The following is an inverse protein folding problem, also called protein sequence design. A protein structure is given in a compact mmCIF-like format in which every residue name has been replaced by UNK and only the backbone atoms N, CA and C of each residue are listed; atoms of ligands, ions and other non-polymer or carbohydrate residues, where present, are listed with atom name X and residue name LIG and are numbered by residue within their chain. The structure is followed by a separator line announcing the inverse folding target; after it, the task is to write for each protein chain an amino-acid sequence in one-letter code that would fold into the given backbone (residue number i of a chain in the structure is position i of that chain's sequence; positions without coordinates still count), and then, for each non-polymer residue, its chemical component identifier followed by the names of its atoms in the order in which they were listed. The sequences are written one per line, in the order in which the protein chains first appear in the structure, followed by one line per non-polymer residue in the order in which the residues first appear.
data_IF_902174806824
#
_entry.id   IF_902174806824
#
_cell.length_a   1.000
_cell.length_b   1.000
_cell.length_c   1.000
_cell.angle_alpha   90.00
_cell.angle_beta   90.00
_cell.angle_gamma   90.00
#
_symmetry.space_group_name_H-M   'P 1'
#
loop_
_entity.id
_entity.type
_entity.pdbx_description
1 polymer ?
#
# COMPACT_ATOMS: atom_id res chain seq x y z
N UNK A 1 26.97 8.78 21.53
CA UNK A 1 26.69 7.09 21.95
C UNK A 1 25.53 6.78 21.17
N UNK A 2 24.50 7.12 21.56
CA UNK A 2 22.77 6.57 21.18
C UNK A 2 22.83 7.30 19.95
N UNK A 3 22.85 8.57 19.62
CA UNK A 3 22.26 9.46 18.08
C UNK A 3 23.63 9.13 17.19
N UNK A 4 24.79 8.91 17.35
CA UNK A 4 25.56 8.71 16.70
C UNK A 4 25.63 7.28 16.15
N UNK A 5 24.82 6.28 16.95
CA UNK A 5 24.43 4.62 16.82
C UNK A 5 23.77 4.76 15.17
N UNK A 6 22.21 5.46 15.85
CA UNK A 6 21.64 6.06 14.84
C UNK A 6 21.70 6.50 13.55
N UNK A 7 22.73 7.54 13.62
CA UNK A 7 23.14 8.05 12.32
C UNK A 7 24.08 7.41 11.53
N UNK A 8 25.22 6.34 12.14
CA UNK A 8 25.87 4.80 11.39
C UNK A 8 25.17 4.17 10.88
N UNK A 9 24.13 3.48 11.04
CA UNK A 9 22.81 2.91 11.29
C UNK A 9 22.25 3.43 10.08
N UNK A 10 21.33 4.52 9.79
CA UNK A 10 20.76 4.89 9.26
C UNK A 10 21.76 5.49 7.75
N UNK A 11 22.80 5.88 7.56
CA UNK A 11 24.29 5.95 6.49
C UNK A 11 23.86 4.72 6.14
N UNK A 12 23.99 3.18 7.13
CA UNK A 12 24.88 2.00 6.54
C UNK A 12 23.48 2.01 5.05
N UNK A 13 22.33 2.07 5.85
CA UNK A 13 21.05 1.92 5.38
C UNK A 13 20.63 2.24 4.12
N UNK A 14 21.14 3.71 3.64
CA UNK A 14 21.05 4.36 2.32
C UNK A 14 22.11 3.52 1.70
N UNK A 15 23.43 3.91 2.20
CA UNK A 15 24.71 2.71 1.21
C UNK A 15 23.80 1.42 0.56
N UNK A 16 23.56 0.39 1.60
CA UNK A 16 22.98 -0.29 1.51
C UNK A 16 21.53 -0.60 -0.09
N UNK A 17 20.81 0.45 0.48
CA UNK A 17 19.37 1.05 -0.55
C UNK A 17 19.98 1.09 -1.78
N UNK A 18 20.75 2.00 -1.97
CA UNK A 18 22.01 2.52 -3.35
C UNK A 18 22.68 1.15 -3.86
N UNK A 19 23.14 0.47 -2.85
CA UNK A 19 23.49 -0.98 -4.15
C UNK A 19 22.63 -1.97 -4.70
N UNK A 20 21.31 -2.48 -3.73
CA UNK A 20 20.46 -3.15 -3.88
C UNK A 20 19.97 -3.20 -5.57
N UNK A 21 19.87 -4.10 -5.85
CA UNK A 21 19.20 -3.98 -7.14
C UNK A 21 18.01 -3.80 -7.66
N UNK A 22 17.54 -3.51 -8.14
CA UNK A 22 15.98 -2.61 -8.50
C UNK A 22 15.25 -4.25 -8.92
N UNK A 23 13.61 -4.58 -8.03
CA UNK A 23 12.35 -5.23 -8.02
C UNK A 23 11.47 -5.17 -8.83
N UNK A 24 11.18 -5.66 -10.23
CA UNK A 24 9.92 -5.43 -10.49
C UNK A 24 9.00 -6.54 -10.73
N UNK A 25 8.27 -6.39 -10.03
CA UNK A 25 6.82 -7.47 -9.85
C UNK A 25 5.33 -7.21 -10.82
N UNK A 26 5.43 -8.00 -11.22
CA UNK A 26 4.14 -8.46 -12.22
C UNK A 26 3.07 -8.83 -11.03
N UNK A 27 2.08 -8.20 -10.85
CA UNK A 27 1.15 -8.98 -10.11
C UNK A 27 -0.37 -9.36 -11.30
N UNK A 28 -0.62 -10.55 -11.22
CA UNK A 28 -2.20 -10.98 -11.57
C UNK A 28 -2.88 -11.63 -10.57
N UNK A 29 -4.36 -11.50 -11.32
CA UNK A 29 -5.48 -11.90 -10.40
C UNK A 29 -5.17 -13.65 -10.73
N UNK A 30 -4.90 -14.16 -11.28
CA UNK A 30 -5.23 -15.33 -11.98
C UNK A 30 -3.54 -16.48 -12.66
N UNK A 31 -3.41 -17.42 -12.92
CA UNK A 31 -3.20 -18.32 -13.41
C UNK A 31 -3.77 -18.09 -15.48
N UNK A 32 -2.86 -18.36 -15.87
CA UNK A 32 -3.18 -17.70 -17.62
C UNK A 32 -3.37 -16.18 -17.88
N UNK A 33 -3.56 -15.57 -17.01
CA UNK A 33 -3.72 -13.42 -17.53
C UNK A 33 -2.26 -13.29 -18.27
N UNK A 34 -1.14 -13.96 -18.51
CA UNK A 34 0.17 -13.84 -19.72
C UNK A 34 1.11 -13.64 -18.37
N UNK A 35 1.16 -13.29 -16.60
CA UNK A 35 2.55 -12.75 -16.80
C UNK A 35 3.77 -13.18 -17.17
N UNK A 36 4.10 -14.47 -17.07
CA UNK A 36 5.01 -15.08 -18.14
C UNK A 36 5.33 -14.43 -19.37
N UNK A 37 4.43 -14.60 -20.54
CA UNK A 37 4.41 -13.85 -21.53
C UNK A 37 5.08 -12.10 -21.60
N UNK A 38 4.25 -11.67 -20.60
CA UNK A 38 4.42 -10.00 -20.85
C UNK A 38 6.14 -10.29 -20.49
N UNK A 39 6.63 -11.05 -19.00
CA UNK A 39 7.79 -10.95 -17.94
C UNK A 39 9.08 -11.09 -19.75
N UNK A 40 8.85 -12.14 -20.20
CA UNK A 40 9.79 -12.27 -21.28
C UNK A 40 9.44 -11.13 -22.47
N UNK A 41 8.55 -10.85 -23.22
CA UNK A 41 8.57 -9.59 -24.06
C UNK A 41 8.98 -8.68 -23.26
N UNK A 42 9.38 -8.33 -22.28
CA UNK A 42 10.03 -6.92 -21.15
C UNK A 42 11.74 -7.49 -21.45
N UNK A 43 12.08 -8.65 -21.50
CA UNK A 43 13.29 -8.96 -21.13
C UNK A 43 13.69 -9.71 -22.73
N UNK A 44 12.93 -9.79 -23.52
CA UNK A 44 13.54 -9.71 -25.17
C UNK A 44 13.81 -7.87 -25.63
N UNK A 45 12.85 -6.83 -25.04
CA UNK A 45 13.15 -5.60 -24.88
C UNK A 45 14.45 -5.47 -24.37
N UNK A 46 14.54 -5.55 -23.53
CA UNK A 46 16.14 -5.11 -22.78
C UNK A 46 17.42 -5.95 -23.24
N UNK A 47 16.66 -6.57 -23.86
CA UNK A 47 18.33 -7.49 -24.47
C UNK A 47 18.42 -6.71 -26.23
N UNK A 48 17.11 -6.55 -26.42
CA UNK A 48 17.34 -5.87 -27.74
C UNK A 48 18.43 -4.42 -27.51
N UNK A 49 17.65 -3.89 -26.53
CA UNK A 49 18.28 -3.00 -26.09
C UNK A 49 20.04 -2.69 -25.61
N UNK A 50 20.69 -4.04 -25.36
CA UNK A 50 21.98 -4.34 -24.83
C UNK A 50 21.66 -4.03 -23.64
N UNK A 51 20.91 -4.35 -22.88
CA UNK A 51 20.86 -5.00 -21.25
C UNK A 51 21.32 -6.52 -20.94
N UNK A 52 22.03 -6.88 -19.81
CA UNK A 52 22.79 -8.31 -20.18
C UNK A 52 21.39 -9.00 -19.34
N UNK A 53 20.54 -9.59 -19.78
CA UNK A 53 19.41 -10.30 -19.43
C UNK A 53 19.55 -11.56 -19.51
N UNK A 54 19.48 -12.23 -18.12
CA UNK A 54 19.46 -13.67 -18.19
C UNK A 54 18.25 -14.53 -17.65
N UNK A 55 17.73 -15.65 -18.16
CA UNK A 55 16.58 -16.33 -17.31
C UNK A 55 17.39 -17.45 -16.67
N UNK A 56 16.45 -16.65 -15.06
CA UNK A 56 17.16 -17.51 -13.71
C UNK A 56 16.05 -18.90 -13.77
N UNK A 57 14.61 -18.59 -13.79
CA UNK A 57 13.74 -19.36 -13.51
C UNK A 57 12.55 -18.79 -14.66
N UNK A 58 11.98 -19.61 -15.33
CA UNK A 58 10.71 -19.52 -16.01
C UNK A 58 10.17 -20.86 -16.45
N UNK A 59 8.74 -20.92 -15.75
CA UNK A 59 7.78 -21.97 -16.42
C UNK A 59 6.76 -21.69 -16.84
N UNK A 60 6.62 -22.40 -18.50
CA UNK A 60 6.20 -22.32 -19.95
C UNK A 60 4.63 -23.06 -19.34
N UNK A 61 4.64 -24.22 -18.53
CA UNK A 61 3.75 -24.89 -18.62
C UNK A 61 3.29 -25.33 -20.14
N UNK A 62 4.40 -25.84 -20.90
CA UNK A 62 4.25 -26.06 -22.11
C UNK A 62 3.25 -25.30 -23.44
N UNK A 63 3.08 -24.29 -23.20
CA UNK A 63 2.44 -22.91 -23.62
C UNK A 63 3.13 -23.28 -24.83
N UNK A 64 2.95 -23.36 -26.29
CA UNK A 64 3.53 -23.24 -27.18
C UNK A 64 3.54 -21.39 -27.67
N UNK A 65 3.26 -20.92 -27.38
CA UNK A 65 3.93 -19.34 -27.69
C UNK A 65 4.44 -18.80 -27.09
N UNK A 66 4.59 -19.06 -25.33
CA UNK A 66 5.43 -18.48 -24.71
C UNK A 66 6.35 -19.33 -24.61
N UNK A 67 6.81 -20.81 -24.20
CA UNK A 67 7.56 -21.58 -24.87
C UNK A 67 8.78 -20.92 -26.24
N UNK A 68 8.00 -20.67 -27.30
CA UNK A 68 8.92 -19.67 -28.35
C UNK A 68 9.36 -18.47 -28.03
N UNK A 69 8.67 -17.99 -26.66
CA UNK A 69 9.56 -16.87 -26.33
C UNK A 69 10.66 -16.87 -25.76
N UNK A 70 10.86 -18.21 -25.33
CA UNK A 70 13.00 -18.18 -24.53
C UNK A 70 13.98 -18.61 -25.46
N UNK A 71 13.27 -18.50 -26.93
CA UNK A 71 14.32 -18.99 -27.96
C UNK A 71 14.88 -17.46 -28.15
N UNK A 72 16.44 -17.04 -28.45
CA UNK A 72 17.16 -16.01 -27.68
C UNK A 72 17.07 -15.08 -26.96
N UNK A 73 16.93 -15.70 -26.00
CA UNK A 73 16.96 -15.14 -24.96
C UNK A 73 18.38 -15.91 -23.66
N UNK A 74 19.11 -15.34 -23.35
CA UNK A 74 20.27 -16.07 -22.27
C UNK A 74 19.65 -16.78 -21.51
N UNK A 75 19.68 -18.29 -21.18
CA UNK A 75 19.09 -18.75 -19.75
C UNK A 75 20.54 -19.36 -18.80
N UNK A 76 20.17 -19.30 -17.72
CA UNK A 76 21.23 -20.05 -16.91
C UNK A 76 20.53 -21.61 -16.51
N UNK A 77 21.24 -22.17 -16.68
CA UNK A 77 20.99 -23.82 -16.64
C UNK A 77 20.59 -24.00 -15.16
N UNK A 78 19.50 -24.85 -15.19
CA UNK A 78 18.99 -25.21 -13.91
C UNK A 78 19.23 -25.80 -13.12
N UNK A 79 19.92 -25.80 -11.80
CA UNK A 79 20.24 -27.42 -10.91
C UNK A 79 19.41 -28.52 -11.02
N UNK A 80 20.16 -29.87 -11.02
CA UNK A 80 19.52 -30.96 -10.83
C UNK A 80 19.50 -31.10 -9.41
N UNK A 81 18.46 -31.95 -8.50
CA UNK A 81 18.28 -32.14 -7.28
C UNK A 81 17.54 -33.59 -7.40
N UNK A 82 18.28 -34.44 -6.52
CA UNK A 82 17.57 -35.70 -6.43
C UNK A 82 16.84 -36.27 -4.96
N UNK A 83 15.33 -35.77 -5.45
CA UNK A 83 14.48 -35.84 -3.79
C UNK A 83 13.33 -37.16 -4.05
N UNK A 84 13.30 -37.61 -2.95
CA UNK A 84 12.56 -39.04 -2.96
C UNK A 84 12.61 -39.97 -3.85
N UNK A 85 13.83 -39.99 -4.48
CA UNK A 85 14.30 -41.08 -6.08
C UNK A 85 13.84 -40.25 -7.30
N UNK A 86 13.25 -39.01 -7.40
CA UNK A 86 12.97 -38.53 -8.38
C UNK A 86 13.99 -37.37 -8.97
N UNK A 87 14.58 -36.65 -9.99
CA UNK A 87 14.89 -35.94 -10.32
C UNK A 87 14.34 -34.88 -10.57
N UNK A 88 14.33 -33.91 -10.10
CA UNK A 88 13.66 -32.24 -9.98
C UNK A 88 14.86 -31.10 -10.36
N UNK A 89 14.17 -29.98 -11.22
CA UNK A 89 15.03 -29.33 -11.57
C UNK A 89 14.71 -27.64 -10.17
N UNK A 90 15.34 -26.84 -10.18
CA UNK A 90 15.46 -25.50 -9.32
C UNK A 90 16.13 -24.48 -10.05
N UNK A 91 15.87 -23.43 -9.38
CA UNK A 91 16.75 -22.08 -9.85
C UNK A 91 18.04 -22.66 -9.18
N UNK A 92 19.00 -22.21 -10.21
CA UNK A 92 20.31 -21.91 -9.72
C UNK A 92 20.46 -20.27 -9.02
N UNK A 93 20.44 -20.18 -8.06
CA UNK A 93 21.14 -19.08 -7.13
C UNK A 93 22.21 -18.58 -6.96
N UNK A 94 23.14 -19.99 -7.00
CA UNK A 94 25.01 -19.49 -7.08
C UNK A 94 25.13 -18.88 -8.62
N UNK A 95 24.74 -19.98 -9.38
CA UNK A 95 25.18 -19.11 -10.85
C UNK A 95 24.71 -17.98 -11.46
N UNK A 96 23.61 -17.67 -10.89
CA UNK A 96 23.01 -16.51 -10.74
C UNK A 96 24.39 -15.43 -10.06
N UNK A 97 24.16 -15.35 -8.79
CA UNK A 97 25.06 -14.54 -8.42
C UNK A 97 26.42 -14.32 -8.82
N UNK A 98 27.19 -15.41 -8.93
CA UNK A 98 28.34 -15.41 -9.87
C UNK A 98 28.42 -15.14 -11.30
N UNK A 99 26.96 -15.22 -11.75
CA UNK A 99 27.05 -14.51 -13.24
C UNK A 99 27.33 -13.05 -13.28
N UNK A 100 26.39 -12.25 -11.99
CA UNK A 100 25.87 -11.34 -12.28
C UNK A 100 25.81 -10.27 -13.49
N UNK A 101 24.72 -11.07 -14.34
CA UNK A 101 23.72 -10.69 -15.32
C UNK A 101 22.87 -8.73 -14.79
N UNK A 102 22.87 -8.26 -15.35
CA UNK A 102 22.61 -6.59 -15.15
C UNK A 102 20.68 -6.97 -14.54
N UNK A 103 20.24 -8.07 -15.34
CA UNK A 103 18.61 -8.25 -14.73
C UNK A 103 18.53 -9.93 -14.85
N UNK A 104 17.60 -10.28 -14.12
CA UNK A 104 17.67 -11.63 -13.92
C UNK A 104 16.43 -12.06 -14.42
N UNK A 105 15.25 -12.94 -14.65
CA UNK A 105 13.96 -13.12 -15.19
C UNK A 105 13.94 -14.25 -13.90
N UNK A 106 12.90 -14.43 -13.07
CA UNK A 106 12.63 -15.28 -12.09
C UNK A 106 10.68 -15.26 -11.79
N UNK A 107 10.44 -16.19 -12.50
CA UNK A 107 9.07 -16.92 -12.54
C UNK A 107 8.29 -17.50 -10.91
N UNK A 108 7.55 -17.80 -10.26
CA UNK A 108 6.35 -18.27 -9.74
C UNK A 108 7.51 -18.02 -8.68
N UNK A 109 7.25 -16.60 -8.25
CA UNK A 109 7.30 -15.76 -6.58
C UNK A 109 7.54 -16.47 -5.43
N UNK A 110 6.23 -17.60 -5.62
CA UNK A 110 5.06 -17.71 -4.37
C UNK A 110 5.82 -19.30 -3.96
N UNK A 111 6.81 -19.94 -4.71
CA UNK A 111 7.13 -21.19 -5.09
C UNK A 111 7.79 -21.47 -4.07
N UNK A 112 7.27 -23.03 -3.43
CA UNK A 112 8.46 -23.72 -2.76
C UNK A 112 9.51 -24.01 -3.15
N UNK A 113 10.87 -23.70 -2.59
CA UNK A 113 11.81 -23.97 -2.98
C UNK A 113 11.94 -26.18 -2.51
N UNK A 114 12.58 -26.67 -3.61
CA UNK A 114 12.73 -28.50 -3.07
C UNK A 114 13.81 -28.40 -1.88
N UNK A 115 13.07 -29.52 -0.81
CA UNK A 115 13.61 -29.94 -0.13
C UNK A 115 15.21 -29.92 -0.09
N UNK A 116 16.12 -29.19 0.44
CA UNK A 116 17.74 -29.49 0.66
C UNK A 116 18.35 -28.47 -0.18
N UNK A 117 17.00 -27.36 -0.73
CA UNK A 117 17.69 -25.80 -1.09
C UNK A 117 18.12 -24.59 0.26
N UNK A 118 19.06 -24.34 -0.25
CA UNK A 118 19.51 -23.10 0.78
C UNK A 118 18.60 -22.09 1.92
N UNK A 119 17.45 -22.07 0.73
CA UNK A 119 16.13 -21.16 1.21
C UNK A 119 14.94 -21.73 1.14
N UNK A 120 14.02 -21.75 1.62
CA UNK A 120 13.05 -22.80 1.95
C UNK A 120 12.08 -22.01 0.68
N UNK A 121 11.73 -20.97 -0.04
CA UNK A 121 10.87 -20.39 -1.09
C UNK A 121 11.87 -19.17 -1.79
N UNK A 122 11.64 -19.61 -2.96
CA UNK A 122 11.87 -18.47 -4.10
C UNK A 122 11.92 -17.16 -4.30
N UNK A 123 11.15 -16.56 -3.35
CA UNK A 123 11.20 -15.05 -2.83
C UNK A 123 12.29 -14.75 -1.74
N UNK A 124 12.78 -15.59 -1.27
CA UNK A 124 13.89 -15.25 -0.53
C UNK A 124 15.28 -15.78 -1.30
N UNK A 125 15.29 -16.57 -2.27
CA UNK A 125 16.17 -16.54 -3.68
C UNK A 125 16.44 -14.84 -4.22
N UNK A 126 14.84 -14.49 -4.54
CA UNK A 126 15.43 -13.08 -5.24
C UNK A 126 15.77 -12.44 -3.92
N UNK A 127 15.42 -12.51 -2.92
CA UNK A 127 15.86 -11.27 -1.98
C UNK A 127 17.85 -10.97 -1.96
N UNK A 128 18.20 -12.82 -1.70
CA UNK A 128 19.37 -12.86 -1.77
C UNK A 128 20.03 -12.50 -3.80
N UNK A 129 19.40 -12.26 -4.62
CA UNK A 129 19.68 -11.77 -5.76
C UNK A 129 19.84 -10.08 -5.66
N UNK A 130 18.76 -9.95 -5.33
CA UNK A 130 18.51 -8.40 -4.96
C UNK A 130 19.83 -7.69 -4.01
N UNK A 131 19.97 -8.28 -3.42
CA UNK A 131 20.91 -8.03 -2.20
C UNK A 131 22.54 -7.87 -2.71
N UNK A 132 22.91 -8.79 -3.70
CA UNK A 132 23.81 -9.08 -4.22
C UNK A 132 24.07 -7.95 -5.00
N UNK A 133 22.69 -7.03 -6.16
CA UNK A 133 22.95 -5.90 -6.64
C UNK A 133 22.57 -6.18 -7.93
N UNK A 134 21.80 -7.37 -8.66
CA UNK A 134 21.34 -7.49 -9.55
C UNK A 134 19.77 -7.37 -9.44
N UNK A 135 19.45 -6.75 -10.60
CA UNK A 135 17.84 -6.68 -10.83
C UNK A 135 17.22 -7.79 -10.96
N UNK A 136 15.88 -7.70 -10.35
CA UNK A 136 14.75 -9.44 -10.86
C UNK A 136 13.30 -8.39 -11.71
N UNK A 137 13.24 -9.65 -12.06
CA UNK A 137 12.02 -9.59 -12.48
C UNK A 137 10.91 -10.22 -12.34
N UNK A 138 9.95 -10.54 -11.56
CA UNK A 138 9.14 -11.70 -11.28
C UNK A 138 7.51 -11.28 -11.21
N UNK A 139 7.23 -12.74 -11.46
CA UNK A 139 5.65 -12.70 -11.44
C UNK A 139 4.87 -13.24 -10.05
N UNK A 140 3.92 -12.68 -9.66
CA UNK A 140 2.82 -13.87 -8.73
C UNK A 140 1.67 -13.57 -9.17
N UNK A 141 0.76 -14.37 -8.51
CA UNK A 141 -0.59 -14.08 -8.56
C UNK A 141 -1.41 -13.70 -6.93
N UNK A 142 -1.94 -12.82 -6.93
CA UNK A 142 -2.59 -12.51 -5.73
C UNK A 142 -3.09 -13.56 -4.69
N UNK A 143 -3.61 -14.55 -4.95
CA UNK A 143 -3.70 -15.61 -4.36
C UNK A 143 -2.86 -16.33 -3.44
N UNK A 144 -1.47 -15.58 -3.81
CA UNK A 144 -0.42 -16.61 -3.12
C UNK A 144 -0.13 -15.34 -1.91
N UNK A 145 -0.65 -13.76 -2.16
CA UNK A 145 0.02 -12.66 -0.87
C UNK A 145 -0.88 -13.24 0.41
N UNK A 146 -0.25 -13.00 1.34
CA UNK A 146 -0.53 -13.67 2.45
C UNK A 146 -1.62 -12.78 3.13
N UNK A 147 -1.93 -11.77 2.84
CA UNK A 147 -2.76 -10.86 3.65
C UNK A 147 -4.32 -11.11 3.03
N UNK A 148 -4.11 -11.41 1.07
CA UNK A 148 -5.04 -11.82 0.62
C UNK A 148 -5.63 -13.26 0.35
N UNK A 149 -5.29 -14.14 1.58
CA UNK A 149 -5.41 -15.61 1.01
C UNK A 149 -6.62 -15.70 1.56
N UNK A 150 -7.37 -14.95 2.79
CA UNK A 150 -8.43 -15.46 3.08
C UNK A 150 -9.69 -14.87 2.54
N UNK A 151 -9.78 -13.99 1.94
CA UNK A 151 -10.33 -13.55 1.07
C UNK A 151 -10.73 -14.06 -0.54
N UNK A 152 -9.71 -14.49 -0.51
CA UNK A 152 -9.31 -15.68 -2.03
C UNK A 152 -10.04 -16.41 -1.90
N UNK A 153 -9.81 -17.27 -0.79
CA UNK A 153 -10.11 -18.45 -0.04
C UNK A 153 -12.00 -18.64 -0.20
N UNK A 154 -12.32 -16.93 0.28
CA UNK A 154 -13.91 -17.17 0.56
C UNK A 154 -14.59 -16.86 -1.26
N UNK A 155 -13.80 -16.21 -1.69
CA UNK A 155 -14.07 -15.70 -3.63
C UNK A 155 -14.18 -17.92 -3.85
N UNK A 156 -12.95 -18.47 -4.06
CA UNK A 156 -12.91 -19.28 -4.56
C UNK A 156 -13.02 -20.55 -4.19
N UNK A 157 -12.98 -20.88 -2.70
CA UNK A 157 -13.17 -22.35 -1.95
C UNK A 157 -11.78 -23.30 -1.52
N UNK A 158 -10.64 -22.30 -2.53
CA UNK A 158 -9.31 -23.30 -2.31
C UNK A 158 -8.60 -22.34 -1.49
N UNK A 159 -8.07 -23.33 -0.87
CA UNK A 159 -6.60 -22.79 0.03
C UNK A 159 -5.43 -23.13 -0.85
N UNK A 160 -4.66 -21.96 -0.85
CA UNK A 160 -3.58 -22.05 -1.61
C UNK A 160 -2.20 -22.47 -0.36
N UNK A 161 -1.05 -23.48 -0.39
CA UNK A 161 -0.55 -23.52 0.84
C UNK A 161 0.89 -22.26 -0.04
N UNK A 162 1.18 -22.23 -1.00
CA UNK A 162 1.87 -21.37 -1.15
C UNK A 162 1.80 -19.83 -1.21
N UNK A 163 2.47 -19.38 -0.65
CA UNK A 163 2.74 -17.90 0.36
C UNK A 163 3.85 -17.23 -0.40
N UNK A 164 3.38 -15.48 -0.27
CA UNK A 164 4.55 -15.02 -0.32
C UNK A 164 4.18 -13.86 0.88
N UNK A 165 4.83 -13.15 1.65
CA UNK A 165 4.60 -12.40 2.74
C UNK A 165 4.45 -11.10 1.68
N UNK A 166 3.56 -9.89 2.58
CA UNK A 166 2.99 -8.73 2.31
C UNK A 166 4.64 -7.84 1.88
N UNK A 167 5.37 -8.17 2.93
CA UNK A 167 6.94 -7.35 3.02
C UNK A 167 7.63 -6.85 1.79
N UNK A 168 7.32 -8.74 1.46
CA UNK A 168 8.11 -9.04 -0.02
C UNK A 168 7.29 -7.90 -1.52
N UNK A 169 6.41 -8.20 -1.13
CA UNK A 169 5.56 -7.32 -2.20
C UNK A 169 5.51 -5.95 -1.98
N UNK A 170 6.18 -5.37 -1.02
CA UNK A 170 5.77 -4.06 -0.48
C UNK A 170 7.27 -3.68 -0.54
N UNK A 171 8.48 -4.54 -0.74
CA UNK A 171 9.97 -4.44 -1.56
C UNK A 171 10.39 -4.23 -2.82
N UNK A 172 9.06 -4.36 -4.03
CA UNK A 172 9.25 -4.17 -5.21
C UNK A 172 9.23 -2.62 -5.55
N UNK A 173 10.59 -2.34 -6.48
CA UNK A 173 10.46 -0.94 -6.72
C UNK A 173 9.67 -0.44 -7.70
N UNK A 174 9.16 -1.65 -8.43
CA UNK A 174 7.66 -1.63 -9.69
C UNK A 174 6.96 -2.59 -9.58
N UNK A 175 5.84 -1.86 -9.74
CA UNK A 175 4.14 -3.34 -9.46
C UNK A 175 3.47 -2.48 -10.82
N UNK A 176 3.28 -4.13 -11.65
CA UNK A 176 2.83 -3.99 -12.70
C UNK A 176 1.35 -4.82 -12.54
N UNK A 177 0.05 -4.62 -13.06
CA UNK A 177 -0.66 -5.32 -13.19
C UNK A 177 -0.74 -6.24 -14.28
N UNK A 178 -0.92 -7.21 -14.42
CA UNK A 178 -1.48 -7.54 -15.66
C UNK A 178 -3.03 -8.27 -15.47
N UNK A 179 -3.54 -7.71 -16.17
CA UNK A 179 -5.03 -8.23 -16.15
C UNK A 179 -5.61 -8.25 -17.36
N UNK A 180 -6.86 -9.09 -17.57
CA UNK A 180 -7.69 -9.65 -18.87
C UNK A 180 -8.96 -9.75 -18.14
N UNK A 181 -10.12 -9.29 -19.25
CA UNK A 181 -11.19 -10.13 -18.91
C UNK A 181 -12.46 -11.32 -18.01
N UNK A 182 -12.78 -11.23 -17.71
CA UNK A 182 -13.32 -12.63 -17.47
C UNK A 182 -13.88 -13.54 -18.94
N UNK A 183 -14.25 -12.97 -19.53
CA UNK A 183 -14.61 -13.77 -21.21
C UNK A 183 -13.02 -14.44 -22.06
N UNK A 184 -12.12 -13.21 -22.17
CA UNK A 184 -11.08 -13.77 -22.27
C UNK A 184 -10.17 -14.96 -21.39
N UNK A 185 -10.50 -14.41 -20.11
CA UNK A 185 -9.74 -15.62 -19.22
C UNK A 185 -10.02 -17.24 -19.49
N UNK A 186 -11.28 -17.32 -19.45
CA UNK A 186 -12.18 -18.66 -19.61
C UNK A 186 -12.00 -19.17 -21.54
N UNK A 187 -12.05 -18.18 -22.15
CA UNK A 187 -11.66 -18.85 -23.76
C UNK A 187 -10.69 -19.15 -23.57
N UNK A 188 -9.50 -18.88 -23.21
CA UNK A 188 -8.10 -19.44 -22.95
C UNK A 188 -8.23 -20.41 -22.44
N UNK A 189 -8.55 -20.77 -21.01
CA UNK A 189 -9.24 -21.84 -20.35
C UNK A 189 -9.63 -23.14 -21.28
N UNK A 190 -10.26 -22.88 -22.13
CA UNK A 190 -11.58 -23.62 -23.27
C UNK A 190 -10.47 -23.65 -24.26
N UNK A 191 -10.09 -23.27 -24.84
CA UNK A 191 -8.63 -23.19 -25.89
C UNK A 191 -7.55 -24.12 -25.41
N UNK A 192 -7.50 -24.85 -24.12
CA UNK A 192 -6.30 -25.26 -23.27
C UNK A 192 -5.22 -24.44 -23.48
N UNK A 193 -5.49 -23.26 -23.07
CA UNK A 193 -3.91 -22.35 -23.40
C UNK A 193 -3.21 -21.66 -21.95
N UNK A 194 -4.38 -22.74 -20.42
CA UNK A 194 -4.09 -22.44 -19.19
C UNK A 194 -3.97 -23.61 -18.40
N UNK A 195 -4.54 -24.72 -18.97
CA UNK A 195 -4.37 -26.11 -18.13
C UNK A 195 -4.90 -26.83 -19.07
N UNK A 196 -4.02 -28.47 -19.19
CA UNK A 196 -4.57 -29.45 -20.02
C UNK A 196 -5.86 -29.42 -19.94
N UNK A 197 -6.57 -30.50 -21.12
CA UNK A 197 -7.80 -30.49 -21.32
C UNK A 197 -8.80 -31.62 -19.92
N UNK A 198 -8.04 -32.27 -19.78
CA UNK A 198 -8.60 -32.82 -18.20
C UNK A 198 -9.23 -32.26 -17.20
N UNK A 199 -8.42 -31.36 -17.27
CA UNK A 199 -8.37 -30.28 -15.86
C UNK A 199 -9.54 -29.05 -15.84
N UNK A 200 -10.40 -28.65 -17.43
CA UNK A 200 -10.82 -28.24 -17.93
C UNK A 200 -12.15 -27.25 -17.22
N UNK A 201 -12.83 -28.82 -17.61
CA UNK A 201 -13.92 -28.84 -16.65
C UNK A 201 -14.43 -28.51 -15.13
N UNK A 202 -13.35 -29.45 -14.60
CA UNK A 202 -13.43 -28.95 -12.99
C UNK A 202 -12.99 -27.44 -12.89
N UNK A 203 -11.92 -26.90 -13.64
CA UNK A 203 -11.89 -25.42 -13.82
C UNK A 203 -12.69 -24.32 -13.86
N UNK A 204 -13.29 -24.85 -14.63
CA UNK A 204 -14.58 -23.71 -14.68
C UNK A 204 -15.75 -24.39 -13.88
N UNK A 205 -15.68 -25.55 -13.25
CA UNK A 205 -16.87 -25.32 -12.15
C UNK A 205 -16.36 -25.23 -10.98
N UNK A 206 -15.70 -25.02 -10.83
CA UNK A 206 -14.39 -23.83 -9.33
C UNK A 206 -13.96 -22.87 -9.67
N UNK A 207 -12.24 -22.45 -9.57
CA UNK A 207 -11.75 -21.16 -10.09
C UNK A 207 -12.67 -20.55 -11.05
N UNK A 208 -12.62 -21.15 -12.20
CA UNK A 208 -13.18 -20.02 -13.48
C UNK A 208 -14.46 -20.02 -13.39
N UNK A 209 -15.44 -19.13 -13.14
CA UNK A 209 -15.94 -18.11 -13.14
C UNK A 209 -16.15 -17.37 -13.03
N UNK A 210 -17.15 -16.21 -14.18
CA UNK A 210 -17.00 -14.85 -14.14
C UNK A 210 -16.94 -14.09 -12.89
N UNK A 211 -17.84 -14.65 -11.93
CA UNK A 211 -18.01 -13.86 -10.98
C UNK A 211 -16.85 -13.36 -9.95
N UNK A 212 -16.48 -15.47 -9.38
CA UNK A 212 -14.90 -15.24 -8.70
C UNK A 212 -14.00 -14.44 -9.51
N UNK A 213 -14.08 -14.43 -11.09
CA UNK A 213 -12.88 -13.70 -11.85
C UNK A 213 -13.00 -12.00 -11.88
N UNK A 214 -14.67 -11.60 -11.85
CA UNK A 214 -14.39 -9.72 -11.25
C UNK A 214 -14.14 -9.81 -10.09
N UNK A 215 -14.36 -11.04 -8.81
CA UNK A 215 -13.76 -10.03 -7.49
C UNK A 215 -12.26 -10.71 -7.18
N UNK A 216 -11.47 -11.19 -8.03
CA UNK A 216 -9.98 -11.39 -7.77
C UNK A 216 -9.53 -10.12 -8.73
N UNK A 217 -10.17 -10.06 -10.13
CA UNK A 217 -9.65 -8.94 -10.79
C UNK A 217 -9.92 -7.16 -9.30
N UNK A 218 -10.71 -7.27 -8.98
CA UNK A 218 -11.14 -5.97 -7.87
C UNK A 218 -9.75 -6.26 -7.06
N UNK A 219 -9.47 -7.10 -6.57
CA UNK A 219 -8.33 -7.72 -5.32
C UNK A 219 -7.13 -7.30 -6.27
N UNK A 220 -7.41 -7.28 -7.16
CA UNK A 220 -5.77 -7.78 -7.61
C UNK A 220 -5.58 -5.92 -8.43
N UNK A 221 -6.21 -5.25 -8.42
CA UNK A 221 -6.61 -3.76 -8.75
C UNK A 221 -6.67 -3.10 -7.53
N UNK A 222 -7.29 -3.34 -6.49
CA UNK A 222 -6.84 -2.90 -5.11
C UNK A 222 -5.64 -3.09 -4.33
N UNK A 223 -4.80 -4.20 -4.33
CA UNK A 223 -3.48 -4.32 -4.14
C UNK A 223 -2.80 -3.46 -4.70
N UNK A 224 -2.41 -3.74 -6.59
CA UNK A 224 -1.56 -2.72 -7.09
C UNK A 224 -1.81 -1.29 -6.49
N UNK A 225 -3.28 -0.95 -6.66
CA UNK A 225 -3.16 0.58 -6.21
C UNK A 225 -2.57 0.75 -4.32
N UNK A 226 -2.93 -0.21 -3.48
CA UNK A 226 -2.63 0.09 -2.41
C UNK A 226 -0.53 0.09 -2.51
N UNK A 227 0.35 -0.37 -3.02
CA UNK A 227 1.28 -0.75 -3.64
C UNK A 227 2.26 0.44 -4.04
N UNK A 228 1.34 1.43 -4.97
CA UNK A 228 1.44 2.34 -5.65
C UNK A 228 1.42 3.65 -4.78
N UNK A 229 0.27 3.75 -3.59
CA UNK A 229 -0.05 4.35 -2.76
C UNK A 229 1.22 4.41 -2.08
N UNK A 230 1.79 3.32 -1.08
CA UNK A 230 2.51 3.45 -0.56
C UNK A 230 4.04 3.90 -0.88
N UNK A 231 4.13 3.27 -2.09
CA UNK A 231 5.00 3.87 -2.69
C UNK A 231 5.56 5.41 -3.22
N UNK A 232 4.25 5.98 -3.21
CA UNK A 232 4.05 7.53 -3.29
C UNK A 232 4.51 8.49 -2.13
N UNK A 233 4.07 7.54 -0.77
CA UNK A 233 3.62 7.92 0.54
C UNK A 233 5.92 8.07 0.57
N UNK A 234 6.09 7.00 0.28
CA UNK A 234 7.63 6.73 0.92
C UNK A 234 8.45 7.57 -0.14
N UNK A 235 8.36 7.71 -1.15
CA UNK A 235 9.15 8.95 -2.37
C UNK A 235 8.91 10.34 -2.32
N UNK A 236 7.66 10.40 -2.16
CA UNK A 236 7.37 11.78 -2.06
C UNK A 236 7.47 12.44 -0.55
N UNK A 237 7.12 11.59 0.21
CA UNK A 237 7.55 12.42 1.78
C UNK A 237 9.04 12.54 2.18
N UNK A 238 9.60 11.69 2.00
CA UNK A 238 11.01 12.11 1.19
C UNK A 238 11.72 13.15 0.34
N UNK A 239 11.45 13.25 -0.93
CA UNK A 239 11.49 14.35 -1.66
C UNK A 239 11.00 15.80 -1.30
N UNK A 240 9.73 15.68 -0.85
CA UNK A 240 9.22 17.33 -0.12
C UNK A 240 9.35 17.27 1.62
N UNK A 241 9.50 17.90 2.12
CA UNK A 241 9.50 18.44 3.69
C UNK A 241 7.79 18.42 3.32
N UNK A 242 6.79 17.48 2.93
CA UNK A 242 5.25 17.87 3.23
C UNK A 242 5.54 17.71 4.88
N UNK A 243 5.19 18.51 5.39
CA UNK A 243 4.50 18.27 7.07
C UNK A 243 3.36 17.10 6.61
N UNK A 244 3.25 16.02 7.30
CA UNK A 244 2.45 15.02 7.14
C UNK A 244 0.96 15.92 8.30
N UNK A 245 -0.02 16.19 7.09
CA UNK A 245 -1.03 17.40 7.13
C UNK A 245 -1.67 16.73 8.36
N UNK A 246 -1.80 17.37 9.54
CA UNK A 246 -2.61 16.92 11.14
C UNK A 246 -3.23 17.50 11.45
N UNK A 247 -4.68 17.59 11.45
CA UNK A 247 -6.49 18.02 11.28
C UNK A 247 -6.58 18.28 12.84
N UNK A 248 -7.15 19.61 13.51
CA UNK A 248 -7.46 19.96 14.43
C UNK A 248 -9.34 20.51 13.74
N UNK A 249 -10.32 19.53 14.75
CA UNK A 249 -11.56 19.76 14.33
C UNK A 249 -11.80 20.83 15.73
N UNK A 250 -11.99 21.89 15.76
CA UNK A 250 -12.73 23.15 16.79
C UNK A 250 -14.03 22.74 16.87
N UNK A 251 -14.53 22.22 17.83
CA UNK A 251 -16.07 21.94 17.99
C UNK A 251 -16.49 23.49 19.47
N UNK A 252 -17.96 23.44 19.20
CA UNK A 252 -18.51 24.22 20.24
C UNK A 252 -19.95 23.08 20.61
N UNK A 253 -20.46 23.69 21.58
CA UNK A 253 -21.76 22.75 22.06
C UNK A 253 -22.92 23.00 20.96
N UNK A 254 -22.67 23.51 20.18
CA UNK A 254 -23.65 23.81 19.15
C UNK A 254 -23.95 22.59 18.02
N UNK A 255 -25.24 21.83 18.43
CA UNK A 255 -24.89 20.36 17.95
C UNK A 255 -24.83 20.30 15.87
N UNK A 256 -25.72 21.33 15.55
CA UNK A 256 -25.85 20.62 13.78
C UNK A 256 -24.32 21.76 13.21
N UNK A 257 -23.29 22.68 13.76
CA UNK A 257 -22.04 22.97 13.28
C UNK A 257 -20.75 22.13 14.09
N UNK A 258 -21.14 21.69 14.86
CA UNK A 258 -20.10 20.16 15.09
C UNK A 258 -20.30 19.13 14.96
N UNK A 259 -21.32 18.69 14.05
CA UNK A 259 -21.21 17.34 13.69
C UNK A 259 -20.84 17.85 12.04
N UNK A 260 -21.27 18.51 11.73
CA UNK A 260 -20.80 19.01 10.33
C UNK A 260 -19.14 18.92 9.99
N UNK A 261 -18.65 19.83 11.37
CA UNK A 261 -17.13 20.16 11.42
C UNK A 261 -16.35 18.69 11.74
N UNK A 262 -17.25 17.86 12.51
CA UNK A 262 -16.88 16.80 12.68
C UNK A 262 -16.22 15.75 10.95
N UNK A 263 -17.39 16.01 10.62
CA UNK A 263 -17.72 15.03 9.43
C UNK A 263 -16.86 15.27 8.17
N UNK A 264 -16.89 16.74 8.04
CA UNK A 264 -15.55 17.38 6.69
C UNK A 264 -14.38 17.36 7.25
N UNK A 265 -13.98 17.31 8.19
CA UNK A 265 -12.61 17.15 9.28
C UNK A 265 -12.40 15.93 8.89
N UNK A 266 -13.02 14.66 9.42
CA UNK A 266 -13.14 12.99 9.26
C UNK A 266 -12.67 12.64 7.78
N UNK A 267 -13.72 13.54 6.61
CA UNK A 267 -13.15 13.25 5.08
C UNK A 267 -11.84 13.98 4.61
N UNK A 268 -11.57 15.15 4.97
CA UNK A 268 -10.18 15.73 4.85
C UNK A 268 -9.09 15.15 5.74
N UNK A 269 -9.26 14.52 6.75
CA UNK A 269 -8.12 13.97 7.17
C UNK A 269 -7.73 12.47 6.68
N UNK A 270 -9.10 11.76 6.61
CA UNK A 270 -9.03 10.21 5.38
C UNK A 270 -8.54 10.64 4.04
N UNK A 271 -9.08 11.95 3.04
CA UNK A 271 -8.31 11.91 1.79
C UNK A 271 -6.87 12.29 2.00
N UNK A 272 -6.07 12.97 3.39
CA UNK A 272 -4.56 13.00 3.25
C UNK A 272 -4.42 12.09 4.31
N UNK A 273 -4.66 10.90 4.09
CA UNK A 273 -4.64 9.58 5.49
C UNK A 273 -3.96 10.02 6.49
N UNK A 274 -4.58 10.97 7.18
CA UNK A 274 -3.72 11.63 8.63
C UNK A 274 -4.55 11.76 9.67
N UNK A 275 -3.51 11.63 10.95
CA UNK A 275 -4.03 11.79 12.18
C UNK A 275 -4.77 13.10 12.68
N UNK A 276 -5.74 13.27 13.02
CA UNK A 276 -6.78 14.24 13.31
C UNK A 276 -7.10 14.16 14.36
N UNK A 277 -7.98 15.30 14.82
CA UNK A 277 -8.28 15.23 16.90
C UNK A 277 -9.46 16.35 16.27
N UNK A 278 -10.29 16.10 17.69
CA UNK A 278 -11.19 16.94 17.93
C UNK A 278 -11.52 17.64 19.23
N UNK A 279 -10.84 19.09 19.11
CA UNK A 279 -11.14 19.81 20.46
C UNK A 279 -11.95 20.47 20.91
N UNK A 280 -12.52 20.58 22.05
CA UNK A 280 -13.49 21.05 22.46
C UNK A 280 -13.55 21.82 23.75
N UNK A 281 -13.50 22.74 23.87
CA UNK A 281 -12.85 24.31 25.13
C UNK A 281 -13.65 24.77 25.92
N UNK A 282 -13.80 23.68 26.94
CA UNK A 282 -14.96 24.58 28.18
C UNK A 282 -14.18 25.58 28.55
N UNK A 283 -15.54 26.98 28.08
CA UNK A 283 -15.50 27.82 28.93
C UNK A 283 -16.22 28.23 30.20
N UNK A 284 -16.11 28.94 31.54
CA UNK A 284 -16.70 29.28 32.55
C UNK A 284 -18.06 29.47 32.40
N UNK A 285 -18.72 29.81 30.89
CA UNK A 285 -20.29 29.85 30.71
C UNK A 285 -20.51 28.96 30.74
N UNK A 286 -19.48 27.12 30.35
CA UNK A 286 -20.06 25.95 30.32
C UNK A 286 -19.69 25.22 31.29
N UNK A 287 -19.20 25.81 32.40
CA UNK A 287 -19.01 24.44 33.27
C UNK A 287 -20.08 23.50 33.48
N UNK A 288 -19.68 22.47 33.91
CA UNK A 288 -20.81 21.30 34.41
C UNK A 288 -21.66 21.53 34.69
N UNK A 289 -22.04 22.62 35.60
CA UNK A 289 -22.97 23.23 36.52
C UNK A 289 -24.12 23.96 36.02
N UNK A 290 -23.42 24.53 34.44
CA UNK A 290 -24.11 25.81 34.02
C UNK A 290 -24.39 25.60 32.53
N UNK A 291 -24.32 24.45 32.32
CA UNK A 291 -24.45 24.12 30.91
C UNK A 291 -25.49 23.56 30.50
N UNK A 292 -26.65 23.56 29.91
CA UNK A 292 -27.72 23.15 29.42
C UNK A 292 -27.86 21.66 29.37
N UNK A 293 -28.69 20.88 29.96
CA UNK A 293 -28.84 19.29 29.44
C UNK A 293 -28.70 18.95 28.20
N UNK A 294 -29.72 19.48 27.32
CA UNK A 294 -29.78 19.17 26.01
C UNK A 294 -28.10 19.13 25.28
N UNK A 295 -27.41 20.52 25.78
CA UNK A 295 -25.99 20.58 25.34
C UNK A 295 -25.00 19.71 25.70
N UNK A 296 -25.52 19.24 26.63
CA UNK A 296 -24.46 18.19 27.37
C UNK A 296 -24.50 16.80 26.51
N UNK A 297 -25.68 16.55 26.16
CA UNK A 297 -25.74 14.83 25.53
C UNK A 297 -25.53 15.64 23.86
N UNK A 298 -25.99 16.39 23.88
CA UNK A 298 -25.36 16.66 22.16
C UNK A 298 -23.77 16.56 21.92
N UNK A 299 -23.38 17.16 22.96
CA UNK A 299 -22.20 17.44 23.20
C UNK A 299 -20.83 15.96 22.98
N UNK A 300 -21.99 14.92 24.20
CA UNK A 300 -21.35 13.36 24.26
C UNK A 300 -21.88 12.91 22.77
N UNK A 301 -22.69 12.89 22.25
CA UNK A 301 -22.82 12.55 21.19
C UNK A 301 -21.81 13.16 19.11
N UNK A 302 -21.18 14.30 20.69
CA UNK A 302 -20.49 14.56 18.99
C UNK A 302 -18.92 13.99 19.31
N UNK A 303 -18.86 14.01 20.60
CA UNK A 303 -17.12 12.87 20.81
C UNK A 303 -17.56 11.71 20.68
N UNK A 304 -18.98 10.55 20.82
CA UNK A 304 -19.18 9.17 20.12
C UNK A 304 -18.67 9.87 18.08
N UNK A 305 -19.59 10.10 17.84
CA UNK A 305 -19.01 10.29 16.38
C UNK A 305 -17.72 10.85 16.16
N UNK A 306 -17.30 11.78 16.93
CA UNK A 306 -15.59 11.95 16.51
C UNK A 306 -14.63 10.78 16.62
N UNK A 307 -14.86 9.74 17.62
CA UNK A 307 -14.30 8.53 18.30
C UNK A 307 -14.58 7.18 17.00
N UNK A 308 -15.75 7.38 16.71
CA UNK A 308 -15.86 6.29 15.57
C UNK A 308 -15.37 6.81 13.99
N UNK A 309 -15.31 8.10 13.92
CA UNK A 309 -14.81 8.51 12.90
C UNK A 309 -12.95 8.95 12.66
N UNK A 310 -12.78 8.14 14.15
CA UNK A 310 -11.39 7.77 13.97
C UNK A 310 -10.41 9.16 14.71
N UNK A 311 -11.07 9.76 15.21
CA UNK A 311 -10.47 11.20 16.36
C UNK A 311 -9.91 11.07 17.75
N UNK A 312 -8.94 11.46 17.48
CA UNK A 312 -8.78 11.54 18.88
C UNK A 312 -8.91 12.68 19.79
N UNK A 313 -9.94 12.35 21.17
CA UNK A 313 -10.77 13.80 21.31
C UNK A 313 -9.43 14.02 22.66
N UNK A 314 -9.90 15.88 22.50
CA UNK A 314 -9.18 16.74 23.29
C UNK A 314 -10.09 17.80 24.02
N UNK A 315 -10.19 17.56 25.54
CA UNK A 315 -11.03 18.44 26.22
C UNK A 315 -10.06 19.39 27.15
N UNK A 316 -10.44 20.86 26.91
CA UNK A 316 -9.33 21.53 27.46
C UNK A 316 -10.60 22.27 28.09
N UNK A 317 -10.22 23.00 29.44
CA UNK A 317 -11.05 23.70 30.22
C UNK A 317 -9.94 25.42 30.43
N UNK A 318 -10.43 25.98 29.54
CA UNK A 318 -10.09 27.37 29.83
C UNK A 318 -10.78 28.72 29.19
N UNK A 319 -10.52 29.88 29.71
CA UNK A 319 -11.18 31.23 29.87
C UNK A 319 -11.34 31.75 28.46
N UNK A 320 -9.40 31.08 27.71
CA UNK A 320 -9.32 31.80 26.29
C UNK A 320 -9.00 30.58 25.53
N UNK A 321 -10.14 30.56 24.48
CA UNK A 321 -10.49 29.58 23.55
C UNK A 321 -9.02 29.71 22.43
N UNK A 322 -8.91 30.79 21.67
CA UNK A 322 -7.35 30.76 21.27
C UNK A 322 -6.25 30.58 21.86
N UNK A 323 -5.92 30.52 22.82
CA UNK A 323 -4.84 30.43 23.61
C UNK A 323 -4.62 28.98 23.73
N UNK A 324 -6.00 28.15 23.91
CA UNK A 324 -5.98 26.87 24.05
C UNK A 324 -5.47 26.01 22.76
N UNK A 325 -6.32 26.51 21.77
CA UNK A 325 -6.06 26.27 20.51
C UNK A 325 -5.16 25.88 19.94
N UNK A 326 -4.05 27.46 20.10
CA UNK A 326 -2.70 27.61 19.61
C UNK A 326 -2.08 26.13 20.19
N UNK A 327 -1.95 26.66 21.81
CA UNK A 327 -1.18 25.48 22.32
C UNK A 327 -1.11 23.73 22.22
N UNK A 328 -2.28 23.57 21.35
CA UNK A 328 -2.67 22.30 21.76
C UNK A 328 -1.98 21.92 19.90
N UNK A 329 -2.15 22.81 19.08
CA UNK A 329 -1.42 22.97 17.66
C UNK A 329 0.02 22.81 17.54
N UNK A 330 0.44 23.89 18.54
CA UNK A 330 1.86 23.64 19.19
C UNK A 330 2.07 21.86 19.35
N UNK A 331 1.94 21.42 20.37
CA UNK A 331 1.98 20.14 21.23
C UNK A 331 1.89 19.47 20.62
N UNK A 332 1.01 19.28 19.60
CA UNK A 332 0.42 17.98 18.56
C UNK A 332 1.24 18.47 16.85
N UNK A 333 1.86 19.46 16.74
CA UNK A 333 2.51 20.19 15.17
C UNK A 333 1.03 19.65 14.26
N UNK A 334 -0.23 20.52 14.64
CA UNK A 334 -1.22 20.99 14.19
C UNK A 334 -1.00 21.44 12.65
N UNK A 335 -1.11 21.33 11.39
CA UNK A 335 -0.82 21.89 10.14
C UNK A 335 -2.07 22.85 9.89
N UNK A 336 -3.37 22.17 10.00
CA UNK A 336 -4.94 22.59 9.60
C UNK A 336 -5.73 22.62 10.51
N UNK A 337 -6.23 23.72 10.70
CA UNK A 337 -7.15 23.78 12.21
C UNK A 337 -8.79 24.60 11.15
N UNK A 338 -9.52 23.18 11.59
CA UNK A 338 -10.76 22.89 10.52
C UNK A 338 -11.81 23.46 11.95
N UNK A 339 -12.67 24.72 11.36
CA UNK A 339 -13.93 25.45 12.13
C UNK A 339 -15.00 25.28 11.50
N UNK A 340 -16.18 25.72 12.46
CA UNK A 340 -17.59 25.96 11.89
C UNK A 340 -17.45 27.34 11.16
N UNK A 341 -18.44 27.88 10.44
CA UNK A 341 -18.75 28.71 10.07
C UNK A 341 -19.30 29.71 10.91
N UNK A 342 -18.63 30.84 12.10
CA UNK A 342 -19.97 31.78 12.87
C UNK A 342 -21.00 31.79 12.26
N UNK A 343 -22.01 32.17 13.11
CA UNK A 343 -23.73 32.72 12.70
C UNK A 343 -23.48 34.09 12.65
N UNK A 344 -22.31 34.77 12.54
CA UNK A 344 -21.92 36.25 12.45
C UNK A 344 -22.60 36.60 11.07
N UNK A 345 -22.78 37.65 10.76
CA UNK A 345 -22.57 38.51 9.57
C UNK A 345 -20.86 38.87 9.22
N UNK A 346 -20.79 38.52 8.53
CA UNK A 346 -19.29 39.10 7.59
C UNK A 346 -18.66 40.35 8.05
N UNK A 347 -19.31 41.47 7.75
CA UNK A 347 -18.72 43.17 8.66
C UNK A 347 -19.07 42.61 10.12
N UNK A 348 -19.46 42.26 10.73
CA UNK A 348 -19.80 42.09 12.02
C UNK A 348 -18.30 40.85 12.43
N UNK A 349 -17.75 40.48 11.76
CA UNK A 349 -16.57 39.49 12.02
C UNK A 349 -15.39 40.60 11.58
N UNK A 350 -15.07 41.45 10.42
CA UNK A 350 -13.91 42.44 10.68
C UNK A 350 -14.13 43.18 11.70
N UNK A 351 -15.60 43.60 12.46
CA UNK A 351 -15.80 44.74 13.59
C UNK A 351 -15.86 44.35 14.50
N UNK A 352 -15.97 42.65 14.73
CA UNK A 352 -16.80 42.57 16.40
C UNK A 352 -15.69 41.17 17.19
N UNK A 353 -14.27 41.31 16.86
CA UNK A 353 -13.49 40.27 17.91
C UNK A 353 -11.96 40.37 17.81
N UNK A 354 -11.56 40.82 18.40
CA UNK A 354 -10.16 40.51 18.84
C UNK A 354 -9.27 39.47 18.80
N UNK A 355 -10.41 38.60 19.38
CA UNK A 355 -10.36 37.09 19.37
C UNK A 355 -9.90 36.18 17.98
N UNK A 356 -10.55 36.24 17.05
CA UNK A 356 -10.62 35.87 15.96
C UNK A 356 -9.74 36.24 14.99
N UNK A 357 -9.26 37.52 15.07
CA UNK A 357 -8.27 38.38 14.52
C UNK A 357 -7.01 37.71 14.89
N UNK A 358 -7.02 37.28 16.08
CA UNK A 358 -5.71 37.04 17.40
C UNK A 358 -5.50 35.45 16.74
N UNK A 359 -6.23 34.85 16.92
CA UNK A 359 -6.27 33.58 16.50
C UNK A 359 -5.74 33.27 14.63
N UNK A 360 -6.41 34.34 13.69
CA UNK A 360 -6.24 33.95 12.45
C UNK A 360 -4.29 34.37 11.94
N UNK A 361 -4.14 35.56 13.04
CA UNK A 361 -2.41 36.32 12.91
C UNK A 361 -1.58 35.10 13.83
N UNK A 362 -1.71 34.33 14.59
CA UNK A 362 -1.02 33.79 15.23
C UNK A 362 -0.60 32.42 14.41
N UNK A 363 -1.94 31.62 13.80
CA UNK A 363 -2.20 30.74 13.22
C UNK A 363 -1.09 30.96 11.85
N UNK A 364 -1.71 32.20 11.58
CA UNK A 364 -0.62 32.36 10.25
C UNK A 364 0.48 32.55 10.87
N UNK A 365 1.21 33.27 11.92
CA UNK A 365 3.01 32.98 11.99
C UNK A 365 3.70 31.55 12.04
N UNK A 366 2.80 30.70 12.72
CA UNK A 366 3.20 29.02 12.84
C UNK A 366 3.22 28.27 11.25
N UNK A 367 2.25 29.05 10.72
CA UNK A 367 2.39 28.38 9.20
C UNK A 367 1.28 26.99 9.18
N UNK A 368 -0.02 27.49 9.90
CA UNK A 368 -1.13 26.82 10.45
C UNK A 368 -2.40 26.85 9.24
N UNK A 369 -2.61 26.29 8.51
CA UNK A 369 -3.99 26.70 7.18
C UNK A 369 -5.21 26.68 8.37
N UNK A 370 -5.94 27.40 8.00
CA UNK A 370 -7.66 28.04 8.58
C UNK A 370 -8.28 26.92 7.87
N UNK A 371 -9.24 26.45 7.86
CA UNK A 371 -10.07 26.06 7.33
C UNK A 371 -11.73 26.10 7.41
N UNK A 372 -12.42 26.94 7.11
CA UNK A 372 -14.14 27.46 8.01
C UNK A 372 -15.18 26.61 7.10
N UNK A 373 -15.49 25.92 7.88
CA UNK A 373 -16.35 24.78 6.96
C UNK A 373 -18.12 25.33 7.45
N UNK A 374 -18.65 25.41 6.03
CA UNK A 374 -20.36 25.74 6.01
C UNK A 374 -21.18 24.37 6.41
#
# INVERSE_FOLDING_TARGET
MMDERKNAEHFLDLIQKSRRGKFKLYIGMSAGVGKTYRMLQEAHTLLRNGIDVKIGYVETHKRPETHALLDGLPLIPRRKLFYKGKELEEMDLQAIINLRPEVVIVDELAHTNIEGSNNEKRWQDVLDILDAGINVISAVNIQHIESLNEEVRDITGIDVQERVPDSVVAQADEVVNIDLTAEDLIDRLKEGKIYESSKIAAALGNFFKSEHILQLRELALKEVASQVQRKVETEVVLTRNIKKERFLACISSNEKTAKNVIRKTARLANYYNSKWYVMYVQTPRESADKIALDKQRHLINNFKLATELGAEIIKVKSKNTTKAIIKECEDRKITTVCIGKPHITLAKIILATDTFNALLNKLSHENIDLVILS
#
